data_IF_490520583153
#
_entry.id   IF_490520583153
#
_cell.length_a   1.000
_cell.length_b   1.000
_cell.length_c   1.000
_cell.angle_alpha   90.00
_cell.angle_beta   90.00
_cell.angle_gamma   90.00
#
_symmetry.space_group_name_H-M   'P 1'
#
loop_
_entity.id
_entity.type
_entity.pdbx_description
1 polymer ?
#
# COMPACT_ATOMS: atom_id res chain seq x y z
N UNK A 1 10.36 6.89 -27.98
CA UNK A 1 10.18 5.55 -28.39
C UNK A 1 9.13 4.65 -27.57
N UNK A 2 8.11 4.47 -27.29
CA UNK A 2 7.16 3.90 -26.69
C UNK A 2 7.09 2.58 -27.57
N UNK A 3 7.60 0.82 -26.76
CA UNK A 3 7.16 0.24 -27.45
C UNK A 3 5.97 -0.60 -27.66
N UNK A 4 5.66 -0.82 -29.19
CA UNK A 4 4.62 -0.86 -29.92
C UNK A 4 3.61 -2.27 -29.25
N UNK A 5 4.69 -3.21 -28.94
CA UNK A 5 4.66 -4.69 -29.12
C UNK A 5 5.51 -5.12 -26.76
N UNK A 6 4.80 -4.33 -26.24
CA UNK A 6 4.89 -4.63 -24.81
C UNK A 6 3.50 -5.36 -24.32
N UNK A 7 3.34 -6.79 -24.40
CA UNK A 7 2.47 -7.67 -24.21
C UNK A 7 2.25 -7.35 -22.66
N UNK A 8 1.19 -7.31 -22.13
CA UNK A 8 0.65 -7.06 -20.95
C UNK A 8 0.87 -8.49 -20.44
N UNK A 9 1.82 -8.14 -19.80
CA UNK A 9 2.90 -9.33 -18.89
C UNK A 9 2.28 -9.14 -17.72
N UNK A 10 1.84 -10.52 -16.76
CA UNK A 10 1.64 -10.62 -15.83
C UNK A 10 2.66 -10.22 -14.57
N UNK A 11 2.54 -9.40 -13.86
CA UNK A 11 3.59 -8.78 -12.78
C UNK A 11 2.97 -8.18 -11.74
N UNK A 12 3.58 -8.61 -10.39
CA UNK A 12 3.46 -7.66 -9.17
C UNK A 12 3.97 -6.67 -9.25
N UNK A 13 3.86 -5.12 -9.30
CA UNK A 13 4.43 -3.86 -9.13
C UNK A 13 4.35 -3.39 -7.79
N UNK A 14 5.36 -2.99 -7.10
CA UNK A 14 4.94 -2.29 -5.59
C UNK A 14 5.72 -0.81 -6.06
N UNK A 15 5.36 0.08 -5.75
CA UNK A 15 4.98 1.85 -5.57
C UNK A 15 4.94 2.42 -4.67
N UNK A 16 5.67 3.31 -4.27
CA UNK A 16 5.80 4.19 -3.40
C UNK A 16 5.46 5.74 -3.57
N UNK A 17 5.01 6.86 -2.90
CA UNK A 17 5.18 8.42 -3.45
C UNK A 17 5.12 8.68 -2.04
N UNK A 18 5.14 10.00 -2.31
CA UNK A 18 4.81 11.15 -1.16
C UNK A 18 3.30 11.69 -1.34
N UNK A 19 2.25 11.39 -1.01
CA UNK A 19 1.03 11.76 -1.19
C UNK A 19 1.51 13.41 -0.75
N UNK A 20 0.25 14.20 -1.39
CA UNK A 20 -0.07 15.26 -1.12
C UNK A 20 -0.66 16.08 0.17
N UNK A 21 -1.14 14.81 0.57
CA UNK A 21 -1.39 15.23 2.25
C UNK A 21 -2.51 13.74 2.50
N UNK A 22 -3.06 13.68 4.05
CA UNK A 22 -4.03 12.58 4.60
C UNK A 22 -4.87 11.73 3.56
N UNK A 23 -5.39 10.64 3.47
CA UNK A 23 -6.54 9.80 2.99
C UNK A 23 -7.61 10.72 2.83
N UNK A 24 -8.49 10.76 1.83
CA UNK A 24 -9.28 11.32 1.31
C UNK A 24 -10.49 10.64 0.47
N UNK A 25 -11.63 11.30 0.91
CA UNK A 25 -12.83 10.31 0.02
C UNK A 25 -12.78 8.63 0.76
N UNK A 26 -13.85 8.27 0.08
CA UNK A 26 -14.68 6.96 -0.13
C UNK A 26 -13.72 5.99 -1.09
N UNK A 27 -13.47 5.22 -0.44
CA UNK A 27 -12.83 3.99 -1.33
C UNK A 27 -13.55 3.21 -2.51
N UNK A 28 -12.75 2.68 -3.41
CA UNK A 28 -13.37 2.15 -4.47
C UNK A 28 -14.37 1.38 -3.94
N UNK A 29 -15.82 0.64 -4.56
CA UNK A 29 -16.22 -0.51 -4.00
C UNK A 29 -15.16 -1.98 -4.06
N UNK A 30 -14.31 -2.09 -4.73
CA UNK A 30 -13.48 -3.43 -4.68
C UNK A 30 -12.81 -3.59 -3.96
N UNK A 31 -12.31 -2.66 -2.92
CA UNK A 31 -11.80 -2.65 -1.74
C UNK A 31 -12.16 -2.24 -0.18
N UNK A 32 -12.01 -3.51 0.18
CA UNK A 32 -12.12 -3.62 1.61
C UNK A 32 -10.91 -2.95 2.75
N UNK A 33 -11.63 -2.16 3.64
CA UNK A 33 -11.01 -1.20 4.64
C UNK A 33 -9.88 -1.96 5.87
N UNK A 34 -8.99 -2.08 6.11
CA UNK A 34 -8.26 -2.60 7.09
C UNK A 34 -7.56 -1.90 7.96
N UNK A 35 -7.48 -1.97 9.39
CA UNK A 35 -7.36 -1.10 10.37
C UNK A 35 -5.83 -0.69 10.65
N UNK A 36 -5.32 -0.90 9.39
CA UNK A 36 -3.77 -0.56 9.52
C UNK A 36 -3.43 1.12 8.79
N UNK A 37 -1.88 1.78 9.34
CA UNK A 37 -1.89 3.03 9.20
C UNK A 37 -2.84 3.94 9.29
N UNK A 38 -2.93 5.15 8.10
CA UNK A 38 -3.91 6.04 8.46
C UNK A 38 -4.68 5.45 7.78
N UNK A 39 -5.00 5.10 6.49
CA UNK A 39 -5.58 3.81 5.55
C UNK A 39 -5.14 3.00 4.99
N UNK A 40 -5.45 1.75 5.29
CA UNK A 40 -5.24 0.45 4.15
C UNK A 40 -6.27 0.14 3.15
N UNK A 41 -6.35 -0.07 2.43
CA UNK A 41 -7.07 -0.70 1.62
C UNK A 41 -6.72 -2.09 0.97
N UNK A 42 -7.30 -3.22 0.80
CA UNK A 42 -7.23 -4.72 0.08
C UNK A 42 -8.39 -4.75 -0.87
N UNK A 43 -7.73 -5.86 -1.98
CA UNK A 43 -8.67 -5.94 -2.92
C UNK A 43 -8.13 -7.50 -3.41
N UNK A 44 -8.47 -8.59 -4.25
CA UNK A 44 -8.20 -9.49 -4.75
C UNK A 44 -6.80 -9.53 -5.84
N UNK A 45 -6.44 -8.39 -6.18
CA UNK A 45 -5.51 -7.68 -6.85
C UNK A 45 -4.33 -6.40 -6.94
N UNK A 46 -4.50 -5.94 -5.26
CA UNK A 46 -4.09 -5.23 -4.91
C UNK A 46 -4.07 -4.85 -3.60
N UNK A 47 -2.93 -4.10 -2.92
CA UNK A 47 -3.23 -3.15 -1.32
C UNK A 47 -2.60 -2.01 -1.24
N UNK A 48 -2.96 -1.30 -0.85
CA UNK A 48 -2.47 0.04 -0.80
C UNK A 48 -2.61 0.82 0.62
N UNK A 49 -1.20 0.94 1.42
CA UNK A 49 -1.28 1.51 2.49
C UNK A 49 -1.00 2.76 2.66
N UNK A 50 -1.01 3.45 3.31
CA UNK A 50 -1.17 5.32 3.61
C UNK A 50 -0.81 5.21 5.07
N UNK A 51 0.35 5.82 5.20
CA UNK A 51 0.82 6.45 6.87
C UNK A 51 1.60 7.80 6.81
N UNK A 52 1.54 8.30 7.97
CA UNK A 52 2.39 9.59 8.23
C UNK A 52 3.75 9.18 8.83
N UNK A 53 4.29 9.77 8.15
CA UNK A 53 5.92 9.76 8.71
C UNK A 53 6.43 10.78 8.81
N UNK A 54 6.87 11.27 10.12
CA UNK A 54 8.00 12.37 10.78
C UNK A 54 9.37 11.94 11.09
N UNK A 55 10.47 11.98 10.06
CA UNK A 55 11.45 11.99 10.12
C UNK A 55 12.40 13.11 9.59
N UNK A 56 13.62 13.07 10.13
CA UNK A 56 14.90 14.24 10.15
C UNK A 56 15.04 14.10 7.92
N UNK A 57 15.16 12.80 7.92
CA UNK A 57 15.14 12.74 6.24
C UNK A 57 14.03 13.49 5.19
N UNK A 58 13.04 13.58 5.71
CA UNK A 58 12.14 14.13 5.00
C UNK A 58 11.74 16.00 5.03
N UNK A 59 11.62 16.00 4.36
CA UNK A 59 11.45 17.61 3.96
C UNK A 59 9.85 18.27 4.89
N UNK A 60 10.33 19.59 5.28
CA UNK A 60 9.08 20.16 5.97
C UNK A 60 8.69 20.14 7.87
N UNK A 61 8.30 20.78 8.31
CA UNK A 61 7.56 20.37 9.52
C UNK A 61 6.52 19.84 10.14
N UNK A 62 5.82 19.35 8.97
CA UNK A 62 4.93 18.44 8.71
C UNK A 62 4.83 16.85 9.07
N UNK A 63 4.49 15.75 9.34
CA UNK A 63 4.52 14.61 8.96
C UNK A 63 3.84 13.95 7.41
N UNK A 64 5.22 13.64 6.65
CA UNK A 64 4.65 13.29 5.05
C UNK A 64 3.78 12.56 5.01
N UNK A 65 3.08 12.11 4.07
CA UNK A 65 2.37 11.04 3.83
C UNK A 65 2.79 10.43 2.84
N UNK A 66 3.67 8.87 3.08
CA UNK A 66 4.29 7.71 2.63
C UNK A 66 2.47 6.33 1.86
N UNK A 67 2.43 6.48 0.93
CA UNK A 67 1.83 5.84 0.33
C UNK A 67 2.08 4.88 -0.31
N UNK A 68 2.01 3.46 0.08
CA UNK A 68 2.75 2.24 -0.93
C UNK A 68 1.63 1.85 -1.39
N UNK A 69 1.57 1.05 -2.61
CA UNK A 69 0.66 0.45 -3.52
C UNK A 69 1.46 -1.01 -4.04
N UNK A 70 0.64 -2.04 -4.09
CA UNK A 70 1.33 -3.47 -4.24
C UNK A 70 -0.18 -3.57 -5.10
N UNK A 71 0.31 -3.79 -6.35
CA UNK A 71 -0.82 -4.15 -7.44
C UNK A 71 -0.15 -5.47 -8.26
N UNK A 72 -0.84 -6.43 -8.65
CA UNK A 72 -0.86 -7.47 -10.25
C UNK A 72 -1.41 -6.63 -11.42
N UNK A 73 -0.69 -6.36 -12.25
CA UNK A 73 -0.96 -6.06 -13.41
C UNK A 73 -1.04 -7.33 -14.41
N UNK A 74 -2.66 -7.65 -14.59
CA UNK A 74 -2.24 -9.05 -15.50
C UNK A 74 -3.90 -8.55 -16.64
N UNK A 75 -4.48 -8.85 -17.90
CA UNK A 75 -5.35 -9.05 -18.12
C UNK A 75 -6.06 -10.04 -17.58
N UNK A 76 -6.16 -11.04 -16.62
CA UNK A 76 -6.39 -11.97 -15.95
C UNK A 76 -7.12 -11.40 -14.81
N UNK A 77 -8.49 -12.06 -14.01
CA UNK A 77 -8.38 -12.35 -12.74
C UNK A 77 -7.45 -12.94 -11.91
N UNK A 78 -7.46 -12.78 -10.72
CA UNK A 78 -6.56 -13.47 -10.32
C UNK A 78 -6.87 -14.71 -9.39
N UNK A 79 -6.16 -15.84 -10.34
CA UNK A 79 -6.62 -17.51 -9.28
C UNK A 79 -6.78 -17.19 -8.11
N UNK A 80 -7.73 -17.88 -7.26
CA UNK A 80 -7.55 -18.47 -5.79
C UNK A 80 -9.04 -17.77 -5.36
N UNK A 81 -8.72 -18.11 -4.04
CA UNK A 81 -9.46 -17.66 -3.12
C UNK A 81 -9.62 -16.09 -2.55
N UNK A 82 -10.77 -15.10 -2.82
CA UNK A 82 -10.75 -13.78 -2.81
C UNK A 82 -10.38 -13.59 -1.64
N UNK A 83 -10.59 -13.81 -0.56
CA UNK A 83 -10.26 -12.99 0.78
C UNK A 83 -9.13 -13.75 1.49
N UNK A 84 -8.20 -14.70 0.75
CA UNK A 84 -7.16 -14.96 0.70
C UNK A 84 -5.77 -14.15 -0.27
N UNK A 85 -6.17 -13.81 -1.50
CA UNK A 85 -5.99 -13.25 -1.70
C UNK A 85 -6.05 -11.59 -1.40
N UNK A 86 -6.44 -10.98 -0.82
CA UNK A 86 -6.69 -9.82 0.00
C UNK A 86 -5.78 -9.69 1.29
N UNK A 87 -5.55 -10.98 1.80
CA UNK A 87 -4.96 -10.74 3.06
C UNK A 87 -3.43 -10.57 2.86
N UNK A 88 -3.15 -11.68 1.51
CA UNK A 88 -1.78 -11.83 1.36
C UNK A 88 -1.13 -10.22 0.55
N UNK A 89 -2.23 -9.88 -0.23
CA UNK A 89 -1.82 -7.90 -0.76
C UNK A 89 -1.90 -7.06 0.59
N UNK A 90 -2.57 -7.35 1.48
CA UNK A 90 -2.69 -6.46 2.65
C UNK A 90 -0.90 -6.77 3.34
N UNK A 91 -0.37 -8.27 3.47
CA UNK A 91 0.31 -8.23 4.18
C UNK A 91 1.72 -8.01 3.51
N UNK A 92 1.48 -8.02 2.31
CA UNK A 92 2.75 -7.73 1.23
C UNK A 92 3.23 -5.86 1.53
N UNK A 93 1.68 -5.20 1.28
CA UNK A 93 1.96 -4.21 1.71
C UNK A 93 2.34 -2.98 2.60
N UNK A 94 1.63 -4.18 3.75
CA UNK A 94 2.22 -3.46 5.12
C UNK A 94 3.49 -3.28 5.63
N UNK A 95 4.31 -5.06 4.98
CA UNK A 95 5.46 -5.51 5.20
C UNK A 95 6.12 -4.48 4.30
N UNK A 96 5.97 -3.89 3.55
CA UNK A 96 6.84 -3.20 2.62
C UNK A 96 6.89 -1.70 3.13
N UNK A 97 5.77 -1.33 3.59
CA UNK A 97 5.39 0.24 4.82
C UNK A 97 5.94 0.08 5.74
N UNK A 98 6.37 -1.07 6.40
CA UNK A 98 7.17 -1.18 7.77
C UNK A 98 8.73 -1.00 7.75
N UNK A 99 8.73 -1.92 6.19
CA UNK A 99 10.67 -1.45 6.14
C UNK A 99 10.88 -0.09 5.65
N UNK A 100 9.64 0.60 4.77
CA UNK A 100 9.97 2.10 4.42
C UNK A 100 9.83 3.32 5.89
N UNK A 101 9.09 2.08 6.55
CA UNK A 101 8.47 3.73 7.84
C UNK A 101 10.16 3.64 8.28
N UNK A 102 10.65 2.03 8.58
CA UNK A 102 12.05 1.74 9.26
C UNK A 102 13.21 2.56 8.47
N UNK A 103 13.42 2.29 7.41
CA UNK A 103 14.17 3.07 6.38
C UNK A 103 14.25 4.74 6.23
N UNK A 104 13.25 5.34 6.81
CA UNK A 104 12.93 6.48 6.26
C UNK A 104 12.91 7.20 8.04
N UNK A 105 13.32 6.00 9.01
CA UNK A 105 13.23 6.28 10.32
C UNK A 105 11.98 7.17 10.97
N UNK A 106 10.87 6.75 10.38
CA UNK A 106 9.84 7.32 10.75
C UNK A 106 9.79 7.54 12.41
N UNK A 107 8.81 8.17 12.84
CA UNK A 107 8.71 8.27 14.48
C UNK A 107 7.79 7.06 14.73
N UNK A 108 8.08 6.32 15.71
CA UNK A 108 6.95 5.12 15.89
C UNK A 108 6.80 4.57 14.43
N UNK A 109 7.86 4.52 13.93
CA UNK A 109 7.52 3.39 12.57
C UNK A 109 6.29 4.07 11.70
N UNK A 110 5.65 4.91 11.84
CA UNK A 110 4.55 5.82 11.26
C UNK A 110 3.19 5.70 11.70
N UNK A 111 3.08 4.39 12.82
CA UNK A 111 2.01 4.32 13.90
C UNK A 111 1.80 3.08 12.93
N UNK A 112 2.62 2.09 12.24
CA UNK A 112 2.56 0.69 12.02
C UNK A 112 2.98 -0.55 12.96
N UNK A 113 2.23 -1.66 13.13
CA UNK A 113 2.63 -2.37 14.10
C UNK A 113 3.52 -3.28 13.44
N UNK A 114 4.17 -3.71 14.03
CA UNK A 114 4.84 -5.14 13.58
C UNK A 114 4.50 -5.86 12.92
N UNK A 115 3.04 -6.34 12.93
CA UNK A 115 2.29 -7.35 12.13
C UNK A 115 0.77 -6.49 11.45
N UNK A 116 0.70 -7.38 10.49
CA UNK A 116 -1.15 -6.60 9.61
C UNK A 116 -2.23 -6.73 10.83
N UNK A 117 -3.41 -5.77 10.70
CA UNK A 117 -4.37 -6.32 11.08
C UNK A 117 -4.94 -7.11 9.76
N UNK A 118 -5.30 -7.51 9.50
CA UNK A 118 -6.42 -8.51 8.37
C UNK A 118 -7.78 -7.99 8.99
N UNK A 119 -8.27 -8.26 10.14
CA UNK A 119 -9.51 -7.87 10.28
C UNK A 119 -10.31 -6.65 9.94
N UNK A 120 -11.13 -7.19 9.14
CA UNK A 120 -11.70 -5.72 8.60
C UNK A 120 -12.22 -4.42 9.82
N UNK A 121 -12.18 -3.43 9.49
CA UNK A 121 -12.83 -2.21 10.13
C UNK A 121 -13.80 -2.06 10.25
#
# INVERSE_FOLDING_TARGET
>A
MFAVDAAQSDRLEVTWELASGPPQGEPAPKFTVLPMGERTLTASDAAVVQFACRSAKLPGSTPAQVKIGVERWSPEEPEGDPEKLKDAYATVAHSVSLAMAKELGCENNGGLKDRPSLDPA
#
